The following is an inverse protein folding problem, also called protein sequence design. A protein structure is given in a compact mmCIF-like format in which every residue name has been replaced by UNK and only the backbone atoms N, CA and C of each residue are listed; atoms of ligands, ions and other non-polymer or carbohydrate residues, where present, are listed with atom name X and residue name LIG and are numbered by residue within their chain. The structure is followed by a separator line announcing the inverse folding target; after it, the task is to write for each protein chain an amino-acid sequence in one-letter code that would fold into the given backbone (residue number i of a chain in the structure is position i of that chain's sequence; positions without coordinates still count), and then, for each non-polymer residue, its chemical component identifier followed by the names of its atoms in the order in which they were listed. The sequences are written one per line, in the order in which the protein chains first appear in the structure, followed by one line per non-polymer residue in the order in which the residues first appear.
data_IF_902574923743
#
_entry.id   IF_902574923743
#
_cell.length_a   1.000
_cell.length_b   1.000
_cell.length_c   1.000
_cell.angle_alpha   90.00
_cell.angle_beta   90.00
_cell.angle_gamma   90.00
#
_symmetry.space_group_name_H-M   'P 1'
#
loop_
_entity.id
_entity.type
_entity.pdbx_description
1 polymer ?
#
# COMPACT_ATOMS: atom_id res chain seq x y z
N UNK A 1 -1.01 -5.83 2.30
CA UNK A 1 -1.12 -7.07 1.41
C UNK A 1 -0.30 -7.08 0.01
N UNK A 2 -0.09 -7.88 -0.54
CA UNK A 2 0.38 -7.93 -1.73
C UNK A 2 0.21 -9.23 -2.53
N UNK A 3 0.35 -9.30 -3.82
CA UNK A 3 0.00 -9.89 -5.00
C UNK A 3 0.68 -10.03 -6.00
N UNK A 4 1.74 -10.46 -6.52
CA UNK A 4 2.39 -10.45 -7.71
C UNK A 4 2.23 -11.57 -8.59
N UNK A 5 2.59 -11.21 -9.98
CA UNK A 5 1.93 -11.97 -11.13
C UNK A 5 2.91 -12.17 -12.15
N UNK A 6 3.37 -13.63 -12.27
CA UNK A 6 4.67 -13.11 -13.23
C UNK A 6 4.26 -13.51 -14.93
N UNK A 7 5.15 -12.03 -15.65
CA UNK A 7 4.91 -12.67 -17.00
C UNK A 7 5.89 -13.00 -17.82
N UNK A 8 5.91 -12.80 -19.07
CA UNK A 8 6.82 -13.75 -19.88
C UNK A 8 8.27 -13.14 -19.75
N UNK A 9 8.78 -14.32 -19.83
CA UNK A 9 10.45 -14.17 -19.38
C UNK A 9 11.33 -12.98 -18.42
N UNK A 10 10.41 -13.54 -17.15
CA UNK A 10 10.66 -12.99 -16.00
C UNK A 10 9.96 -11.42 -15.60
N UNK A 11 9.36 -11.33 -16.63
CA UNK A 11 9.08 -9.62 -16.42
C UNK A 11 7.62 -10.08 -14.81
N UNK A 12 7.47 -8.68 -14.88
CA UNK A 12 6.03 -9.00 -13.62
C UNK A 12 4.81 -8.17 -14.65
N UNK A 13 3.90 -9.28 -14.76
CA UNK A 13 2.56 -9.05 -15.37
C UNK A 13 1.82 -7.98 -14.48
N UNK A 14 1.68 -7.78 -13.34
CA UNK A 14 0.83 -7.19 -12.44
C UNK A 14 1.58 -7.44 -11.20
N UNK A 15 1.35 -5.84 -10.36
CA UNK A 15 1.88 -6.17 -8.71
C UNK A 15 1.14 -5.28 -8.27
N UNK A 16 0.14 -6.16 -7.12
CA UNK A 16 -1.03 -5.32 -6.19
C UNK A 16 -0.37 -5.47 -5.03
N UNK A 17 -0.60 -3.90 -4.49
CA UNK A 17 -0.02 -3.78 -3.33
C UNK A 17 -0.60 -2.71 -2.31
N UNK A 18 -1.18 -2.81 -1.26
CA UNK A 18 -1.97 -2.22 -0.82
C UNK A 18 -2.53 -2.15 0.93
N UNK A 19 -2.48 -1.50 1.32
CA UNK A 19 -3.31 -1.29 2.77
C UNK A 19 -4.37 -1.15 3.09
N UNK A 20 -4.60 -2.72 3.96
CA UNK A 20 -6.55 -3.20 3.94
C UNK A 20 -6.89 -2.04 4.93
N UNK A 21 -6.60 -0.21 5.00
CA UNK A 21 -7.20 0.91 5.40
C UNK A 21 -7.53 1.58 3.87
N UNK A 22 -8.12 2.31 4.14
CA UNK A 22 -8.95 3.22 2.92
C UNK A 22 -7.66 4.09 2.33
N UNK A 23 -6.60 4.50 3.37
CA UNK A 23 -5.46 5.19 2.74
C UNK A 23 -4.02 4.82 3.57
N UNK A 24 -3.43 4.60 3.36
CA UNK A 24 -1.95 3.97 4.26
C UNK A 24 -1.37 5.32 4.84
N UNK A 25 -1.56 5.31 6.58
CA UNK A 25 -0.85 6.12 7.14
C UNK A 25 -0.04 7.07 6.97
N UNK A 26 1.01 7.12 6.08
CA UNK A 26 2.39 7.63 5.60
C UNK A 26 1.62 9.13 4.94
N UNK A 27 0.49 8.34 3.84
CA UNK A 27 -0.15 9.48 3.29
C UNK A 27 -1.14 10.78 4.45
N UNK A 28 -1.42 10.25 5.96
CA UNK A 28 -2.05 10.97 5.96
C UNK A 28 -1.00 11.84 6.69
N UNK A 29 0.54 11.09 7.13
CA UNK A 29 1.52 12.12 7.79
C UNK A 29 2.24 12.97 7.23
N UNK A 30 1.78 12.65 5.79
CA UNK A 30 2.08 14.06 4.72
C UNK A 30 1.14 15.09 5.08
N UNK A 31 0.18 14.99 4.89
CA UNK A 31 -1.27 15.95 5.20
C UNK A 31 -1.09 16.81 6.72
N UNK A 32 -0.77 15.79 7.55
CA UNK A 32 -0.15 16.24 8.95
C UNK A 32 0.83 17.11 9.01
N UNK A 33 2.20 16.77 8.51
CA UNK A 33 3.26 18.02 8.72
C UNK A 33 3.12 19.12 7.43
N UNK A 34 2.07 18.62 6.32
CA UNK A 34 1.70 20.21 5.76
C UNK A 34 0.75 21.22 5.86
N UNK A 35 -0.48 20.71 7.18
CA UNK A 35 -1.58 21.53 8.10
C UNK A 35 -2.35 21.17 7.23
N UNK A 36 -2.19 20.57 6.14
CA UNK A 36 -3.96 19.90 5.21
C UNK A 36 -4.83 19.37 5.92
N UNK A 37 -6.30 19.29 5.52
CA UNK A 37 -7.15 18.56 5.79
C UNK A 37 -7.03 17.03 4.91
N UNK A 38 -7.35 16.18 5.64
CA UNK A 38 -7.77 14.55 4.91
C UNK A 38 -9.23 14.76 3.99
N UNK A 39 -9.18 14.30 2.97
CA UNK A 39 -10.47 13.71 2.52
C UNK A 39 -11.66 12.95 3.27
N UNK A 40 -13.13 13.20 3.29
CA UNK A 40 -14.25 12.14 4.38
C UNK A 40 -13.52 10.92 3.95
N UNK A 41 -14.56 10.06 5.24
CA UNK A 41 -14.49 8.86 5.22
C UNK A 41 -12.91 8.45 5.32
N UNK A 42 -11.96 8.77 5.58
CA UNK A 42 -10.69 8.10 6.09
C UNK A 42 -10.67 7.60 7.37
N UNK A 43 -10.78 8.56 8.25
CA UNK A 43 -10.79 8.35 9.67
C UNK A 43 -11.58 8.64 10.58
N UNK A 44 -12.01 8.16 11.68
CA UNK A 44 -12.37 8.73 12.73
C UNK A 44 -11.44 9.12 14.10
N UNK A 45 -12.09 10.51 14.95
CA UNK A 45 -11.17 10.50 16.09
C UNK A 45 -11.36 9.56 17.23
N UNK A 46 -10.86 9.93 18.28
CA UNK A 46 -11.22 9.19 19.89
C UNK A 46 -12.19 8.71 20.09
N UNK A 47 -13.31 9.74 19.65
CA UNK A 47 -14.70 9.26 19.80
C UNK A 47 -15.45 8.34 19.03
N UNK A 48 -14.67 7.98 18.24
CA UNK A 48 -15.41 7.58 17.44
C UNK A 48 -16.03 8.13 16.28
N UNK A 49 -16.27 9.70 16.12
CA UNK A 49 -16.59 10.45 14.87
C UNK A 49 -15.85 10.85 13.74
N UNK A 50 -16.14 10.52 12.80
CA UNK A 50 -15.65 10.93 11.52
C UNK A 50 -14.95 12.39 11.52
N UNK A 51 -14.05 12.04 11.38
CA UNK A 51 -12.79 13.34 11.07
C UNK A 51 -12.23 13.78 9.80
N UNK A 52 -11.79 14.64 9.76
CA UNK A 52 -10.96 15.15 8.43
C UNK A 52 -9.62 15.86 8.95
N UNK A 53 -9.40 16.27 10.35
CA UNK A 53 -8.18 16.61 10.39
C UNK A 53 -7.26 15.63 10.75
N UNK A 54 -5.52 15.23 10.20
CA UNK A 54 -4.78 14.51 10.47
C UNK A 54 -4.36 14.42 12.54
N UNK A 55 -4.79 15.94 12.65
CA UNK A 55 -3.70 15.94 14.43
C UNK A 55 -4.88 15.34 15.14
N UNK A 56 -6.06 15.25 14.54
CA UNK A 56 -7.10 14.18 15.55
C UNK A 56 -6.51 12.52 15.58
N UNK A 57 -5.92 12.22 14.76
CA UNK A 57 -5.42 10.90 14.44
C UNK A 57 -3.91 10.64 15.09
N UNK A 58 -2.91 11.49 15.80
CA UNK A 58 -1.90 11.72 16.07
C UNK A 58 -2.06 12.04 17.49
N UNK A 59 -3.68 12.30 18.23
CA UNK A 59 -4.44 12.92 19.50
C UNK A 59 -3.69 12.12 20.32
N UNK A 60 -3.48 12.33 21.65
CA UNK A 60 -4.09 11.18 22.81
C UNK A 60 -5.28 11.47 23.54
N UNK A 61 -6.41 10.63 24.09
CA UNK A 61 -6.29 9.06 22.81
C UNK A 61 -6.30 9.54 21.25
N UNK A 62 -5.42 8.32 20.67
CA UNK A 62 -5.76 8.76 18.98
C UNK A 62 -7.12 8.31 18.41
N UNK A 63 -7.11 9.01 17.21
CA UNK A 63 -7.76 8.74 16.56
C UNK A 63 -7.74 7.05 15.31
N UNK A 64 -8.41 6.83 14.53
CA UNK A 64 -8.26 5.26 13.85
C UNK A 64 -8.64 5.69 11.78
N UNK A 65 -8.04 4.92 11.57
CA UNK A 65 -7.78 4.73 9.68
C UNK A 65 -9.42 3.80 9.48
N UNK A 66 -10.06 4.35 8.86
CA UNK A 66 -11.62 3.23 8.05
C UNK A 66 -10.56 2.41 7.60
N UNK A 67 -11.14 1.38 6.97
CA UNK A 67 -10.96 -0.09 6.43
C UNK A 67 -11.68 0.25 4.95
N UNK A 68 -10.70 0.12 3.81
CA UNK A 68 -11.11 -0.03 2.94
C UNK A 68 -12.36 -1.12 2.04
N UNK A 69 -13.39 -0.34 1.48
CA UNK A 69 -14.65 -1.25 1.44
C UNK A 69 -15.21 -1.75 2.52
N UNK A 70 -15.38 -0.73 3.45
CA UNK A 70 -15.75 -1.06 4.82
C UNK A 70 -16.00 -2.22 5.13
N UNK A 71 -16.28 -3.01 5.53
CA UNK A 71 -16.86 -4.71 6.26
C UNK A 71 -15.74 -5.54 5.74
N UNK A 72 -15.64 -5.34 4.58
CA UNK A 72 -14.67 -6.17 3.52
C UNK A 72 -13.23 -5.80 3.91
N UNK A 73 -12.95 -5.02 4.26
CA UNK A 73 -11.22 -4.75 4.47
C UNK A 73 -11.27 -4.97 6.02
N UNK A 74 -12.30 -5.18 7.17
CA UNK A 74 -11.80 -5.01 7.97
C UNK A 74 -11.79 -6.88 8.20
N UNK A 75 -12.68 -7.51 7.44
CA UNK A 75 -12.74 -8.88 7.47
C UNK A 75 -11.06 -9.32 6.96
N UNK A 76 -10.41 -8.90 5.74
CA UNK A 76 -9.33 -8.85 5.10
C UNK A 76 -8.09 -8.37 6.08
N UNK A 77 -8.29 -7.56 7.04
CA UNK A 77 -6.91 -7.08 7.79
C UNK A 77 -6.98 -8.04 8.99
N UNK A 78 -8.44 -8.64 9.73
CA UNK A 78 -8.28 -9.37 10.57
C UNK A 78 -7.32 -11.24 10.07
N UNK A 79 -7.81 -11.31 8.76
CA UNK A 79 -7.32 -12.50 8.00
C UNK A 79 -5.52 -12.10 7.86
N UNK A 80 -5.21 -10.89 7.59
CA UNK A 80 -3.85 -10.67 7.38
C UNK A 80 -3.13 -11.00 8.96
N UNK A 81 -3.70 -10.28 9.87
CA UNK A 81 -3.42 -10.47 11.47
C UNK A 81 -3.42 -11.55 12.29
N UNK A 82 -4.17 -12.73 11.59
CA UNK A 82 -4.20 -14.22 11.78
C UNK A 82 -2.75 -14.61 11.23
N UNK A 83 -2.56 -14.61 10.11
CA UNK A 83 -2.09 -15.34 9.07
C UNK A 83 -0.34 -15.03 9.48
N UNK A 84 -0.47 -13.49 9.02
CA UNK A 84 0.63 -12.44 9.50
C UNK A 84 1.60 -12.50 10.69
N UNK A 85 0.43 -11.90 11.72
CA UNK A 85 1.01 -11.56 12.59
C UNK A 85 1.24 -12.97 13.76
N UNK A 86 -0.29 -13.78 13.91
CA UNK A 86 -0.41 -14.58 15.16
C UNK A 86 0.46 -15.95 14.76
N UNK A 87 0.13 -16.55 13.25
CA UNK A 87 0.83 -17.59 13.10
C UNK A 87 2.45 -17.59 12.53
N UNK A 88 2.72 -16.42 12.40
CA UNK A 88 4.46 -16.31 12.09
C UNK A 88 5.16 -16.34 13.55
N UNK A 89 4.21 -16.24 14.79
CA UNK A 89 4.59 -16.34 15.88
C UNK A 89 5.09 -14.92 16.59
N UNK A 90 4.79 -13.37 15.89
CA UNK A 90 4.88 -12.33 16.73
C UNK A 90 4.00 -11.64 16.95
N UNK A 91 2.46 -12.72 17.39
CA UNK A 91 1.34 -12.30 17.97
C UNK A 91 0.56 -11.12 17.32
N UNK A 92 -0.61 -10.92 18.00
CA UNK A 92 -1.65 -9.93 17.57
C UNK A 92 -1.60 -8.67 18.14
N UNK A 93 -2.51 -7.76 17.44
CA UNK A 93 -2.10 -6.22 17.94
C UNK A 93 -3.25 -6.26 18.90
N UNK A 94 -2.10 -4.97 20.12
CA UNK A 94 -2.31 -4.99 21.57
C UNK A 94 -2.44 -3.39 21.94
N UNK A 95 -3.70 -3.00 22.53
CA UNK A 95 -4.13 -1.70 23.25
C UNK A 95 -2.86 -1.00 23.74
N UNK A 96 -1.89 -1.36 24.40
CA UNK A 96 -0.46 -1.08 23.95
C UNK A 96 0.73 -1.34 23.43
N UNK A 97 1.20 0.00 22.73
CA UNK A 97 2.28 -0.55 21.64
C UNK A 97 2.94 -0.93 21.82
N UNK A 98 3.91 -2.79 21.38
CA UNK A 98 5.05 -2.77 21.79
C UNK A 98 5.96 -2.24 20.82
N UNK A 99 7.12 -2.86 20.72
CA UNK A 99 8.33 -2.90 19.40
C UNK A 99 7.39 -2.83 18.12
N UNK A 100 7.59 -2.10 17.40
CA UNK A 100 7.57 -2.44 15.85
C UNK A 100 7.71 -3.80 15.21
N UNK A 101 7.05 -4.49 15.31
CA UNK A 101 7.07 -6.04 14.91
C UNK A 101 5.98 -6.26 13.88
N UNK A 102 6.73 -7.06 12.41
CA UNK A 102 5.63 -7.04 11.35
C UNK A 102 6.24 -8.76 11.25
N UNK A 103 4.97 -9.68 11.16
CA UNK A 103 4.43 -10.78 10.76
C UNK A 103 4.22 -10.82 9.91
N UNK A 104 4.56 -11.74 8.66
CA UNK A 104 4.16 -11.81 7.45
C UNK A 104 4.68 -13.37 6.82
N UNK A 105 3.12 -14.05 6.23
CA UNK A 105 3.00 -15.20 5.55
C UNK A 105 3.43 -15.05 3.64
N UNK A 106 4.16 -15.43 3.34
CA UNK A 106 5.05 -15.63 1.97
C UNK A 106 3.99 -17.16 1.46
N UNK A 107 3.42 -17.14 0.19
CA UNK A 107 2.82 -17.93 -0.33
C UNK A 107 3.38 -17.45 -1.86
N UNK A 108 3.92 -18.86 -1.96
CA UNK A 108 4.45 -18.60 -3.50
C UNK A 108 3.90 -20.15 -4.12
N UNK A 109 3.06 -20.11 -5.54
CA UNK A 109 2.84 -21.12 -5.93
C UNK A 109 3.37 -21.18 -7.43
N UNK A 110 3.88 -22.20 -7.96
CA UNK A 110 4.31 -22.28 -9.31
C UNK A 110 3.35 -22.44 -10.49
N UNK A 111 3.21 -21.48 -11.24
CA UNK A 111 1.65 -21.78 -12.02
C UNK A 111 2.13 -23.09 -13.17
N UNK A 112 3.86 -22.80 -13.32
CA UNK A 112 3.89 -24.64 -14.07
C UNK A 112 3.36 -25.55 -13.71
N UNK A 113 2.98 -26.28 -12.66
CA UNK A 113 2.13 -27.36 -11.76
C UNK A 113 0.48 -26.79 -11.91
N UNK A 114 0.16 -26.36 -12.88
CA UNK A 114 -1.22 -26.36 -13.00
C UNK A 114 -1.75 -26.31 -14.61
N UNK A 115 -0.95 -25.24 -15.32
CA UNK A 115 -1.12 -25.11 -16.85
C UNK A 115 0.33 -25.34 -17.46
N UNK A 116 0.01 -25.28 -18.75
CA UNK A 116 1.73 -25.02 -19.47
C UNK A 116 1.98 -23.15 -19.72
N UNK A 117 3.09 -22.68 -19.25
CA UNK A 117 3.77 -21.55 -19.03
C UNK A 117 3.16 -20.57 -19.96
N UNK A 118 3.37 -21.20 -21.38
CA UNK A 118 2.69 -20.19 -22.39
C UNK A 118 1.23 -20.00 -22.56
N UNK A 119 0.66 -21.13 -22.09
CA UNK A 119 -0.94 -20.76 -21.94
C UNK A 119 -1.65 -19.91 -20.45
N UNK A 120 -0.71 -19.82 -19.36
CA UNK A 120 -0.77 -19.10 -18.35
C UNK A 120 -0.46 -17.45 -19.25
N UNK A 121 0.74 -17.80 -19.14
CA UNK A 121 1.03 -15.99 -19.81
C UNK A 121 0.01 -15.76 -20.75
N UNK A 122 -0.71 -16.16 -21.72
CA UNK A 122 -1.72 -16.01 -23.27
C UNK A 122 -2.70 -15.26 -22.16
N UNK A 123 -3.08 -16.60 -21.06
CA UNK A 123 -4.29 -15.99 -20.39
C UNK A 123 -4.68 -14.77 -19.65
N UNK A 124 -3.07 -14.73 -18.89
CA UNK A 124 -3.39 -13.21 -18.52
C UNK A 124 -3.16 -12.43 -19.63
N UNK A 125 -2.22 -12.40 -20.51
CA UNK A 125 -2.38 -11.20 -21.15
C UNK A 125 -3.91 -10.68 -21.79
N UNK A 126 -4.69 -12.00 -22.13
CA UNK A 126 -6.01 -11.97 -22.78
C UNK A 126 -6.91 -11.36 -22.01
N UNK A 127 -6.87 -11.39 -20.48
CA UNK A 127 -7.50 -11.23 -19.27
C UNK A 127 -7.24 -9.56 -19.37
N UNK A 128 -5.66 -8.79 -19.32
CA UNK A 128 -5.86 -7.19 -19.24
C UNK A 128 -6.12 -6.62 -20.29
N UNK A 129 -5.32 -7.41 -21.87
CA UNK A 129 -6.40 -6.78 -22.94
C UNK A 129 -8.11 -6.74 -22.90
N UNK A 130 -8.43 -7.40 -22.47
CA UNK A 130 -9.72 -7.51 -22.38
C UNK A 130 -10.36 -6.16 -20.95
N UNK A 131 -9.57 -6.52 -19.98
CA UNK A 131 -9.81 -4.82 -19.33
C UNK A 131 -9.70 -3.83 -19.82
N UNK A 132 -8.53 -3.61 -20.28
CA UNK A 132 -8.55 -2.44 -21.15
C UNK A 132 -9.08 -2.17 -22.26
N UNK A 133 -9.82 -3.13 -22.83
CA UNK A 133 -10.93 -2.96 -24.04
C UNK A 133 -12.06 -2.28 -23.58
N UNK A 134 -12.44 -1.65 -22.03
CA UNK A 134 -13.48 -0.99 -21.65
C UNK A 134 -13.67 0.07 -21.65
N UNK A 135 -15.26 0.56 -22.23
CA UNK A 135 -15.14 2.11 -21.94
C UNK A 135 -14.19 3.17 -20.98
N UNK A 136 -13.65 3.74 -21.48
CA UNK A 136 -13.37 5.05 -20.31
C UNK A 136 -13.95 5.92 -20.28
N UNK A 137 -13.68 6.42 -18.65
CA UNK A 137 -14.66 7.27 -17.92
C UNK A 137 -14.11 8.61 -18.79
N UNK A 138 -14.96 9.57 -18.58
CA UNK A 138 -14.42 10.85 -18.63
C UNK A 138 -13.22 11.69 -17.88
N UNK A 139 -11.98 11.96 -18.79
CA UNK A 139 -11.45 12.39 -18.44
C UNK A 139 -9.83 11.10 -17.86
N UNK A 140 -10.34 9.75 -18.42
CA UNK A 140 -9.48 8.63 -18.52
C UNK A 140 -8.64 8.89 -19.86
N UNK A 141 -7.41 8.05 -19.72
CA UNK A 141 -7.03 8.10 -20.98
C UNK A 141 -5.87 7.16 -21.17
N UNK A 142 -6.11 5.78 -20.12
CA UNK A 142 -6.17 4.49 -20.11
C UNK A 142 -6.79 3.59 -19.23
N UNK A 143 -7.01 2.38 -18.95
CA UNK A 143 -6.90 1.86 -17.62
C UNK A 143 -5.60 1.15 -17.71
N UNK A 144 -5.31 1.33 -16.20
CA UNK A 144 -3.46 0.21 -15.84
C UNK A 144 -4.33 -0.86 -15.06
N UNK A 145 -3.84 -1.34 -15.04
CA UNK A 145 -3.24 -3.31 -14.28
C UNK A 145 -2.29 -2.49 -13.06
N UNK A 146 -2.49 -3.30 -11.91
CA UNK A 146 -2.01 -2.90 -10.83
C UNK A 146 -0.70 -3.23 -10.79
N UNK A 147 0.15 -2.08 -10.46
CA UNK A 147 2.09 -2.02 -10.69
C UNK A 147 2.37 -1.36 -12.01
N UNK A 148 1.66 -1.22 -12.83
CA UNK A 148 1.84 0.26 -13.84
C UNK A 148 2.28 1.54 -13.48
N UNK A 149 1.78 2.00 -12.53
CA UNK A 149 1.53 3.44 -12.34
C UNK A 149 3.28 3.21 -11.48
N UNK A 150 3.47 2.38 -10.50
CA UNK A 150 5.08 1.96 -9.87
C UNK A 150 5.75 1.82 -10.76
N UNK A 151 5.53 0.98 -12.02
CA UNK A 151 6.73 0.92 -12.84
C UNK A 151 6.57 2.03 -14.20
N UNK A 152 5.53 3.03 -13.74
CA UNK A 152 6.39 4.38 -14.75
C UNK A 152 7.21 5.12 -13.98
N UNK A 153 6.62 5.08 -12.78
CA UNK A 153 7.29 6.31 -11.91
C UNK A 153 8.53 5.69 -11.69
N UNK A 154 8.49 4.61 -11.02
CA UNK A 154 10.09 3.80 -11.08
C UNK A 154 11.02 4.32 -12.18
N UNK A 155 10.41 3.92 -13.41
CA UNK A 155 11.53 4.56 -14.41
C UNK A 155 11.79 5.96 -14.73
N UNK A 156 10.64 6.79 -14.62
CA UNK A 156 10.77 8.03 -14.32
C UNK A 156 12.02 8.62 -13.03
N UNK A 157 12.04 7.98 -12.07
CA UNK A 157 13.04 8.18 -10.92
C UNK A 157 14.24 7.89 -10.93
N UNK A 158 14.33 6.03 -11.84
CA UNK A 158 15.73 6.07 -12.29
C UNK A 158 16.89 6.87 -13.02
N UNK A 159 15.51 7.64 -13.90
CA UNK A 159 16.16 8.46 -14.96
C UNK A 159 16.58 10.30 -14.47
N UNK A 160 15.85 10.70 -13.84
CA UNK A 160 15.65 12.11 -13.26
C UNK A 160 15.77 12.00 -11.65
N UNK A 161 16.33 10.94 -10.50
CA UNK A 161 16.34 11.01 -9.35
C UNK A 161 15.03 11.30 -9.05
N UNK A 162 14.69 10.57 -7.45
CA UNK A 162 13.59 11.05 -6.29
C UNK A 162 12.95 12.43 -5.89
N UNK A 163 12.38 12.79 -5.81
CA UNK A 163 12.15 14.15 -5.24
C UNK A 163 11.65 13.65 -3.54
N UNK A 164 12.61 14.84 -3.24
CA UNK A 164 12.29 15.27 -1.31
C UNK A 164 11.89 16.59 -1.23
N UNK A 165 10.50 16.52 -0.25
CA UNK A 165 10.49 17.94 0.46
C UNK A 165 11.77 18.56 0.79
N UNK A 166 11.35 19.24 1.65
CA UNK A 166 12.47 20.48 1.99
C UNK A 166 12.52 19.81 4.01
N UNK A 167 11.14 19.04 4.33
CA UNK A 167 11.13 18.76 5.88
C UNK A 167 11.61 17.48 5.70
N UNK A 168 11.21 16.55 4.69
CA UNK A 168 11.80 14.99 4.83
C UNK A 168 13.30 15.29 4.66
N UNK A 169 14.14 16.44 3.34
CA UNK A 169 15.63 16.29 3.53
C UNK A 169 16.39 16.76 4.94
N UNK A 170 15.83 17.69 5.01
CA UNK A 170 15.95 18.25 6.71
C UNK A 170 16.17 17.01 7.70
N UNK A 171 15.28 16.32 8.10
CA UNK A 171 15.32 15.36 8.61
C UNK A 171 16.14 14.24 8.58
N UNK A 172 16.24 13.88 7.24
CA UNK A 172 17.46 12.70 6.81
C UNK A 172 18.92 13.11 6.89
N UNK A 173 19.39 14.34 6.86
CA UNK A 173 20.79 15.22 7.17
C UNK A 173 21.03 15.44 8.47
N UNK A 174 19.89 15.78 9.63
CA UNK A 174 20.53 15.71 10.64
C UNK A 174 20.52 13.95 11.30
N UNK A 175 19.69 13.17 10.93
CA UNK A 175 20.03 11.45 11.10
C UNK A 175 21.34 11.36 10.70
N UNK A 176 21.87 11.75 9.62
CA UNK A 176 23.17 11.74 8.82
C UNK A 176 24.16 11.99 9.84
N UNK A 177 24.08 13.45 10.00
CA UNK A 177 24.94 14.22 11.34
C UNK A 177 24.87 13.01 12.62
N UNK A 178 23.83 12.85 13.36
CA UNK A 178 23.65 11.94 14.68
C UNK A 178 24.47 10.99 14.38
N UNK A 179 24.44 10.05 13.21
CA UNK A 179 25.08 8.84 12.30
C UNK A 179 26.87 9.15 12.27
N UNK A 180 27.06 10.08 12.36
CA UNK A 180 28.24 10.31 10.95
C UNK A 180 28.58 10.11 10.09
N UNK A 181 27.55 10.03 9.37
CA UNK A 181 27.35 9.58 7.49
C UNK A 181 27.36 10.85 7.26
N UNK A 182 28.52 11.09 6.18
CA UNK A 182 28.89 12.73 5.20
C UNK A 182 27.33 13.01 4.11
#
# INVERSE_FOLDING_TARGET
HAVAIPGPGGTVAMSHDFATSVVAEGKLKVKFNRGEKAAPGIMINAAGHPSTDPREFYADPPGALLTAGEHKGYGLSLAIEILGGILSGTGAARPTPGPVQNGTLIICLDPARFLAAGDFHAQVAQLFGFVRSAPLAPGSKEILVPGEPEARLERERRAVGVPLDDETWRQLRECASEAGVA
#
